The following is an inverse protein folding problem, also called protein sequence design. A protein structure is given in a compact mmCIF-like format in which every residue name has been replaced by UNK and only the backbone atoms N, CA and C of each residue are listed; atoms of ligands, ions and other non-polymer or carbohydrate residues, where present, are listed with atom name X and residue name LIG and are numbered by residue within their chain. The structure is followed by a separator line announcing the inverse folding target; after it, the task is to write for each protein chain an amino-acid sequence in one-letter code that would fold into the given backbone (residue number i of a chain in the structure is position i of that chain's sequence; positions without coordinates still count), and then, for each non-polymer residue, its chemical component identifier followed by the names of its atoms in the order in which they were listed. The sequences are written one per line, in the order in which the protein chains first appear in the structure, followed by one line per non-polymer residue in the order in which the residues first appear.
data_IF_370700242256
#
_entry.id   IF_370700242256
#
_cell.length_a   1.000
_cell.length_b   1.000
_cell.length_c   1.000
_cell.angle_alpha   90.00
_cell.angle_beta   90.00
_cell.angle_gamma   90.00
#
_symmetry.space_group_name_H-M   'P 1'
#
loop_
_entity.id
_entity.type
_entity.pdbx_description
1 polymer ?
#
# COMPACT_ATOMS: atom_id res chain seq x y z
N UNK A 1 24.10 -26.62 11.18
CA UNK A 1 24.80 -25.08 10.23
C UNK A 1 25.63 -24.96 9.68
N UNK A 2 26.65 -26.03 8.93
CA UNK A 2 27.21 -26.22 8.66
C UNK A 2 26.35 -26.66 7.30
N UNK A 3 25.30 -27.23 6.47
CA UNK A 3 24.53 -27.40 5.57
C UNK A 3 24.43 -26.17 5.39
N UNK A 4 23.57 -25.03 6.10
CA UNK A 4 22.72 -23.99 5.77
C UNK A 4 23.93 -23.09 5.58
N UNK A 5 25.07 -22.74 5.79
CA UNK A 5 26.01 -22.14 5.81
C UNK A 5 26.77 -22.59 3.66
N UNK A 6 26.99 -23.78 3.53
CA UNK A 6 27.17 -24.28 2.56
C UNK A 6 26.18 -23.83 1.03
N UNK A 7 24.66 -23.90 1.56
CA UNK A 7 23.78 -23.63 0.66
C UNK A 7 23.70 -21.93 0.15
N UNK A 8 23.61 -21.23 1.37
CA UNK A 8 23.95 -19.58 1.07
C UNK A 8 24.95 -18.88 0.46
N UNK A 9 26.28 -20.24 0.73
CA UNK A 9 27.45 -19.85 -0.11
C UNK A 9 27.05 -19.85 -1.67
N UNK A 10 26.30 -21.30 -1.88
CA UNK A 10 25.88 -21.73 -3.50
C UNK A 10 25.33 -20.54 -4.09
N UNK A 11 24.57 -20.21 -3.08
CA UNK A 11 22.96 -19.16 -3.50
C UNK A 11 23.51 -17.59 -4.16
N UNK A 12 24.67 -17.50 -3.15
CA UNK A 12 25.48 -16.31 -3.39
C UNK A 12 26.01 -16.24 -4.57
N UNK A 13 27.06 -17.25 -4.79
CA UNK A 13 27.62 -17.61 -6.02
C UNK A 13 27.26 -17.66 -7.17
N UNK A 14 25.94 -18.22 -7.32
CA UNK A 14 25.05 -18.52 -8.74
C UNK A 14 24.39 -16.73 -8.76
N UNK A 15 24.47 -16.05 -8.02
CA UNK A 15 23.56 -14.55 -7.69
C UNK A 15 25.14 -14.15 -8.35
N UNK A 16 25.86 -14.04 -7.74
CA UNK A 16 27.14 -13.08 -8.51
C UNK A 16 27.49 -13.58 -9.45
N UNK A 17 27.64 -14.55 -9.73
CA UNK A 17 27.97 -15.64 -11.27
C UNK A 17 26.57 -14.81 -12.46
N UNK A 18 25.27 -14.97 -12.32
CA UNK A 18 24.35 -14.41 -13.19
C UNK A 18 24.64 -12.92 -13.25
N UNK A 19 25.17 -12.03 -11.86
CA UNK A 19 25.27 -10.35 -12.52
C UNK A 19 26.28 -10.42 -13.16
N UNK A 20 27.59 -11.35 -13.00
CA UNK A 20 28.91 -11.27 -13.59
C UNK A 20 28.64 -11.66 -15.46
N UNK A 21 27.99 -12.29 -15.51
CA UNK A 21 27.45 -13.17 -16.99
C UNK A 21 26.10 -12.21 -18.17
N UNK A 22 25.52 -11.69 -17.24
CA UNK A 22 24.73 -10.46 -17.76
C UNK A 22 25.41 -8.86 -17.97
N UNK A 23 26.57 -8.96 -17.16
CA UNK A 23 27.63 -7.77 -17.40
C UNK A 23 28.32 -7.77 -18.86
N UNK A 24 28.66 -8.66 -18.78
CA UNK A 24 29.61 -9.43 -19.73
C UNK A 24 28.82 -9.08 -21.10
N UNK A 25 27.04 -10.09 -21.23
CA UNK A 25 26.53 -9.90 -22.34
C UNK A 25 25.73 -8.27 -22.92
N UNK A 26 25.92 -7.33 -21.81
CA UNK A 26 25.56 -5.87 -22.19
C UNK A 26 25.81 -5.49 -23.15
N UNK A 27 25.22 -4.81 -24.02
CA UNK A 27 25.49 -4.00 -25.44
C UNK A 27 25.06 -2.30 -24.46
N UNK A 28 25.67 -1.46 -25.00
CA UNK A 28 25.81 0.14 -24.46
C UNK A 28 24.45 0.36 -24.94
N UNK A 29 23.01 -0.15 -25.33
CA UNK A 29 22.16 0.45 -25.66
C UNK A 29 20.94 0.33 -24.50
N UNK A 30 20.24 1.47 -24.63
CA UNK A 30 19.39 1.96 -23.36
C UNK A 30 18.42 0.56 -23.62
N UNK A 31 17.75 -0.09 -24.69
CA UNK A 31 16.81 -0.73 -24.84
C UNK A 31 17.12 -2.19 -24.59
N UNK A 32 18.29 -2.72 -24.59
CA UNK A 32 18.42 -4.02 -23.75
C UNK A 32 18.93 -3.59 -22.41
N UNK A 33 19.16 -2.75 -21.82
CA UNK A 33 18.98 -2.67 -19.92
C UNK A 33 18.24 -3.45 -19.54
N UNK A 34 17.23 -2.51 -19.70
CA UNK A 34 15.43 -3.18 -19.21
C UNK A 34 15.55 -4.63 -19.27
N UNK A 35 15.49 -4.78 -20.60
CA UNK A 35 15.39 -6.32 -20.90
C UNK A 35 16.81 -7.27 -20.28
N UNK A 36 17.77 -6.94 -19.87
CA UNK A 36 18.73 -7.70 -18.71
C UNK A 36 18.47 -7.72 -17.16
N UNK A 37 17.83 -6.54 -16.87
CA UNK A 37 17.23 -6.18 -15.55
C UNK A 37 16.31 -7.22 -15.50
N UNK A 38 15.28 -7.43 -16.48
CA UNK A 38 14.25 -8.44 -15.91
C UNK A 38 14.22 -9.65 -16.13
N UNK A 39 15.66 -9.82 -17.27
CA UNK A 39 16.40 -11.36 -17.07
C UNK A 39 16.98 -11.04 -15.77
N UNK A 40 17.26 -10.86 -14.76
CA UNK A 40 17.96 -10.72 -13.49
C UNK A 40 17.11 -10.98 -12.54
N UNK A 41 15.78 -10.48 -12.55
CA UNK A 41 14.60 -10.26 -12.09
C UNK A 41 13.83 -11.70 -11.48
N UNK A 42 13.59 -12.10 -12.94
CA UNK A 42 13.35 -13.55 -13.46
C UNK A 42 14.19 -14.42 -13.07
N UNK A 43 15.25 -14.69 -13.39
CA UNK A 43 16.53 -15.60 -12.05
C UNK A 43 16.35 -15.24 -10.91
N UNK A 44 16.55 -14.44 -10.24
CA UNK A 44 16.76 -14.11 -8.75
C UNK A 44 15.32 -14.83 -8.50
N UNK A 45 14.14 -14.45 -8.35
CA UNK A 45 12.82 -14.72 -8.32
C UNK A 45 12.63 -15.91 -8.48
N UNK A 46 13.01 -16.57 -9.67
CA UNK A 46 12.89 -18.48 -9.98
C UNK A 46 13.95 -19.35 -8.91
N UNK A 47 15.21 -18.78 -8.63
CA UNK A 47 16.12 -19.00 -7.57
C UNK A 47 15.69 -19.03 -6.22
N UNK A 48 14.67 -17.97 -5.99
CA UNK A 48 14.48 -17.68 -4.56
C UNK A 48 13.06 -18.95 -4.31
N UNK A 49 12.21 -18.64 -5.86
CA UNK A 49 11.31 -19.90 -5.40
C UNK A 49 11.32 -21.24 -4.95
N UNK A 50 12.86 -21.66 -4.86
CA UNK A 50 13.23 -23.10 -4.24
C UNK A 50 13.82 -22.98 -2.98
N UNK A 51 13.75 -21.92 -2.45
CA UNK A 51 14.44 -21.65 -0.69
C UNK A 51 13.68 -22.84 -0.17
N UNK A 52 12.05 -22.66 -0.02
CA UNK A 52 11.23 -23.65 1.26
C UNK A 52 11.98 -24.96 1.12
N UNK A 53 12.63 -25.54 -0.07
CA UNK A 53 13.10 -27.21 -0.03
C UNK A 53 14.93 -27.13 0.46
N UNK A 54 15.77 -25.81 0.09
CA UNK A 54 16.60 -25.63 0.37
C UNK A 54 17.03 -25.64 2.01
N UNK A 55 16.14 -24.70 2.38
CA UNK A 55 16.38 -23.67 3.93
C UNK A 55 14.86 -24.75 4.74
N UNK A 56 15.30 -24.99 6.28
CA UNK A 56 14.59 -25.30 7.07
C UNK A 56 13.87 -24.81 8.03
N UNK A 57 15.19 -23.33 8.19
CA UNK A 57 15.08 -22.66 9.45
C UNK A 57 15.07 -20.64 8.66
N UNK A 58 14.63 -20.07 9.23
CA UNK A 58 14.40 -18.68 8.65
C UNK A 58 15.30 -17.91 8.22
N UNK A 59 16.17 -18.08 9.36
CA UNK A 59 17.47 -17.38 9.56
C UNK A 59 18.49 -17.24 8.19
N UNK A 60 18.95 -18.30 7.75
CA UNK A 60 19.87 -18.36 6.57
C UNK A 60 18.95 -17.33 5.24
N UNK A 61 17.54 -17.29 5.31
CA UNK A 61 17.17 -16.84 3.94
C UNK A 61 17.01 -14.96 4.26
N UNK A 62 16.87 -14.46 5.87
CA UNK A 62 16.67 -13.48 6.43
C UNK A 62 18.12 -13.01 6.28
N UNK A 63 19.18 -14.08 6.98
CA UNK A 63 20.75 -12.83 6.57
C UNK A 63 21.12 -13.27 5.10
N UNK A 64 20.60 -13.65 4.24
CA UNK A 64 20.89 -13.57 2.81
C UNK A 64 20.00 -12.42 1.88
N UNK A 65 19.39 -11.90 2.60
CA UNK A 65 18.37 -10.67 1.90
C UNK A 65 19.07 -9.79 2.72
N UNK A 66 19.48 -9.72 4.10
CA UNK A 66 20.03 -8.34 4.18
C UNK A 66 21.41 -8.54 3.63
N UNK A 67 22.16 -9.46 3.07
CA UNK A 67 23.68 -8.86 3.12
C UNK A 67 23.26 -8.49 1.53
N UNK A 68 22.57 -9.35 0.68
CA UNK A 68 22.19 -8.73 -0.74
C UNK A 68 21.30 -7.63 -1.05
N UNK A 69 21.32 -7.34 -0.04
CA UNK A 69 20.35 -5.69 0.47
C UNK A 69 21.39 -4.60 0.64
N UNK A 70 22.46 -4.92 1.20
CA UNK A 70 23.18 -3.96 1.39
C UNK A 70 24.59 -3.60 0.72
N UNK A 71 24.54 -5.23 -0.32
CA UNK A 71 25.81 -5.23 -1.31
C UNK A 71 25.05 -4.07 -2.58
N UNK A 72 23.70 -4.93 -2.60
CA UNK A 72 22.88 -3.69 -4.02
C UNK A 72 22.91 -2.29 -3.50
N UNK A 73 23.01 -2.28 -1.88
CA UNK A 73 23.13 -0.79 -1.75
C UNK A 73 24.42 -0.28 -2.17
N UNK A 74 25.45 -0.79 -1.91
CA UNK A 74 26.97 -0.45 -1.39
C UNK A 74 27.27 -0.58 -3.41
N UNK A 75 26.90 -1.11 -4.42
CA UNK A 75 26.93 -1.15 -5.43
C UNK A 75 26.10 0.10 -6.24
N UNK A 76 25.00 0.49 -6.26
CA UNK A 76 24.44 1.56 -6.40
C UNK A 76 25.22 2.89 -5.46
N UNK A 77 25.49 2.93 -4.18
CA UNK A 77 25.93 4.59 -3.52
C UNK A 77 27.78 4.29 -4.45
N UNK A 78 27.86 3.38 -4.06
CA UNK A 78 29.50 3.43 -5.32
C UNK A 78 29.60 3.48 -6.69
N UNK A 79 28.85 3.42 -7.07
CA UNK A 79 28.23 3.79 -8.62
C UNK A 79 29.11 2.52 -9.46
N UNK A 80 29.38 1.69 -9.16
CA UNK A 80 30.40 0.26 -9.38
C UNK A 80 30.08 -0.09 -11.05
N UNK A 81 31.02 1.06 -11.79
CA UNK A 81 30.45 0.56 -12.99
C UNK A 81 30.53 -0.80 -14.15
N UNK A 82 31.05 -1.64 -13.55
CA UNK A 82 30.77 -3.01 -13.91
C UNK A 82 29.61 -3.78 -13.62
N UNK A 83 28.75 -3.37 -12.42
CA UNK A 83 27.52 -4.09 -12.00
C UNK A 83 26.39 -3.28 -11.96
N UNK A 84 26.63 -1.68 -11.45
CA UNK A 84 25.44 -1.01 -11.79
C UNK A 84 24.56 -1.04 -12.86
N UNK A 85 25.08 -0.95 -13.86
CA UNK A 85 24.18 -1.16 -15.24
C UNK A 85 23.20 -1.87 -15.10
N UNK A 86 23.54 -3.22 -14.35
CA UNK A 86 23.20 -4.25 -14.41
C UNK A 86 22.00 -4.68 -13.10
N UNK A 87 22.66 -3.81 -12.11
CA UNK A 87 21.53 -3.96 -11.01
C UNK A 87 20.57 -2.92 -10.49
N UNK A 88 21.28 -1.93 -11.05
CA UNK A 88 20.42 -0.51 -10.69
C UNK A 88 19.37 -0.17 -12.26
N UNK A 89 18.13 0.55 -11.93
CA UNK A 89 17.69 0.76 -13.09
C UNK A 89 18.34 2.24 -13.97
N UNK A 90 18.66 3.01 -15.07
CA UNK A 90 18.99 4.10 -15.35
C UNK A 90 18.16 4.95 -15.48
N UNK A 91 18.37 6.36 -14.92
CA UNK A 91 17.63 7.41 -15.08
C UNK A 91 16.36 7.48 -14.27
N UNK A 92 16.18 6.38 -12.81
CA UNK A 92 15.27 6.71 -12.30
C UNK A 92 16.28 6.36 -11.17
N UNK A 93 15.70 7.05 -9.65
CA UNK A 93 15.78 6.77 -8.62
C UNK A 93 14.68 5.73 -8.28
N UNK A 94 15.55 4.61 -8.40
CA UNK A 94 15.07 3.23 -7.64
C UNK A 94 14.74 2.81 -6.85
N UNK A 95 14.18 2.34 -5.48
CA UNK A 95 14.49 1.34 -4.66
C UNK A 95 14.37 0.02 -4.38
N UNK A 96 13.68 -0.16 -5.51
CA UNK A 96 13.22 -1.65 -6.12
C UNK A 96 14.19 -2.65 -5.27
N UNK A 97 15.37 -2.71 -6.14
CA UNK A 97 16.19 -3.53 -6.37
C UNK A 97 16.77 -4.00 -4.76
N UNK A 98 16.66 -3.39 -3.70
CA UNK A 98 16.52 -3.55 -2.32
C UNK A 98 15.38 -3.68 -1.44
N UNK A 99 14.72 -3.45 -2.07
CA UNK A 99 12.87 -3.38 -1.73
C UNK A 99 12.92 -5.78 -2.12
N UNK A 100 13.47 -5.84 -3.07
CA UNK A 100 13.25 -7.24 -3.91
C UNK A 100 13.85 -8.49 -2.66
N UNK A 101 14.97 -8.28 -2.19
CA UNK A 101 15.63 -9.58 -1.08
C UNK A 101 14.73 -9.29 0.08
N UNK A 102 14.64 -7.92 0.52
CA UNK A 102 13.87 -7.54 1.83
C UNK A 102 12.73 -8.40 1.53
N UNK A 103 12.16 -8.15 0.80
CA UNK A 103 10.63 -8.88 0.49
C UNK A 103 10.37 -10.14 0.81
N UNK A 104 11.43 -10.72 0.00
CA UNK A 104 11.97 -12.35 -0.08
C UNK A 104 11.90 -13.00 1.41
N UNK A 105 13.14 -12.34 2.26
CA UNK A 105 13.29 -12.85 3.22
C UNK A 105 12.13 -12.47 3.92
N UNK A 106 11.21 -11.59 4.16
CA UNK A 106 9.96 -10.91 5.45
C UNK A 106 8.86 -12.34 5.16
N UNK A 107 9.14 -12.68 3.44
CA UNK A 107 7.69 -13.10 3.43
C UNK A 107 8.04 -14.85 3.75
N UNK A 108 9.25 -15.06 3.68
CA UNK A 108 9.73 -16.24 3.96
C UNK A 108 9.97 -16.44 5.33
N UNK A 109 10.06 -15.52 6.29
CA UNK A 109 9.91 -15.60 7.98
C UNK A 109 8.54 -15.91 8.08
N UNK A 110 7.47 -15.05 7.42
CA UNK A 110 6.62 -14.25 8.28
C UNK A 110 5.61 -15.93 7.56
N UNK A 111 5.79 -16.57 6.70
CA UNK A 111 5.37 -17.84 6.24
C UNK A 111 5.55 -19.11 7.00
N UNK A 112 6.47 -19.10 7.83
CA UNK A 112 6.45 -20.12 9.00
C UNK A 112 6.45 -21.25 8.42
N UNK A 113 6.84 -21.84 7.18
CA UNK A 113 7.07 -23.01 6.67
C UNK A 113 6.15 -23.40 5.26
N UNK A 114 4.87 -22.74 5.42
CA UNK A 114 4.21 -22.85 4.37
C UNK A 114 4.47 -22.55 2.88
N UNK A 115 4.72 -23.70 2.89
CA UNK A 115 5.02 -23.14 1.27
C UNK A 115 4.26 -22.74 0.43
N UNK A 116 2.55 -22.31 0.41
CA UNK A 116 1.74 -21.53 -0.58
C UNK A 116 1.55 -19.90 0.20
N UNK A 117 2.03 -19.94 1.30
CA UNK A 117 2.19 -18.75 2.01
C UNK A 117 3.40 -17.85 1.56
N UNK A 118 4.53 -18.87 0.92
CA UNK A 118 5.65 -18.10 0.73
C UNK A 118 6.16 -18.06 -0.86
N UNK A 119 5.57 -19.12 -1.31
CA UNK A 119 5.85 -19.50 -3.62
C UNK A 119 4.87 -18.54 -4.37
N UNK A 120 3.69 -18.44 -3.33
CA UNK A 120 2.68 -17.44 -3.91
C UNK A 120 2.96 -15.99 -4.71
N UNK A 121 3.18 -15.51 -3.57
CA UNK A 121 3.60 -14.18 -3.34
C UNK A 121 5.29 -13.77 -3.93
N UNK A 122 5.79 -14.56 -4.32
CA UNK A 122 7.39 -14.44 -4.53
C UNK A 122 7.14 -14.82 -5.81
N UNK A 123 5.99 -15.80 -6.77
CA UNK A 123 5.99 -16.35 -7.67
C UNK A 123 5.10 -14.62 -8.73
N UNK A 124 4.15 -14.19 -7.78
CA UNK A 124 3.87 -12.99 -8.37
C UNK A 124 4.41 -12.05 -9.06
N UNK A 125 5.31 -11.67 -7.69
CA UNK A 125 6.08 -10.81 -7.59
C UNK A 125 7.38 -11.05 -9.14
N UNK A 126 7.67 -11.93 -9.36
CA UNK A 126 8.88 -12.81 -10.17
C UNK A 126 8.16 -12.69 -11.27
N UNK A 127 6.50 -13.70 -11.84
CA UNK A 127 6.60 -13.36 -13.35
C UNK A 127 4.93 -12.01 -13.74
N UNK A 128 4.30 -12.08 -13.09
CA UNK A 128 3.16 -11.16 -12.99
C UNK A 128 4.10 -9.81 -13.32
N UNK A 129 5.46 -9.29 -12.21
CA UNK A 129 5.71 -7.77 -12.42
C UNK A 129 6.50 -7.82 -13.98
N UNK A 130 7.43 -8.95 -14.35
CA UNK A 130 7.85 -8.98 -15.54
C UNK A 130 6.87 -9.45 -16.68
N UNK A 131 6.00 -9.94 -16.61
CA UNK A 131 4.60 -10.41 -17.58
C UNK A 131 3.86 -9.31 -18.24
N UNK A 132 3.81 -8.33 -17.07
CA UNK A 132 2.79 -7.08 -17.34
C UNK A 132 3.43 -5.83 -17.93
N UNK A 133 5.00 -6.01 -17.54
CA UNK A 133 5.86 -4.67 -18.36
C UNK A 133 5.64 -4.76 -19.40
N UNK A 134 6.61 -6.12 -20.12
CA UNK A 134 6.28 -6.57 -21.58
C UNK A 134 5.06 -6.63 -22.00
N UNK A 135 3.76 -6.85 -21.79
CA UNK A 135 2.77 -6.38 -22.54
C UNK A 135 2.24 -5.29 -22.16
N UNK A 136 2.69 -4.62 -21.39
CA UNK A 136 2.38 -3.51 -21.12
C UNK A 136 3.17 -2.60 -22.10
N UNK A 137 4.43 -2.59 -22.12
CA UNK A 137 5.31 -2.21 -23.36
C UNK A 137 4.78 -2.24 -24.99
N UNK A 138 4.46 -3.63 -25.20
CA UNK A 138 3.83 -3.72 -26.46
C UNK A 138 2.36 -3.56 -26.79
N UNK A 139 1.37 -4.11 -25.68
CA UNK A 139 0.30 -3.38 -25.72
C UNK A 139 -0.72 -2.85 -25.29
N UNK A 140 0.07 -1.74 -24.59
CA UNK A 140 -0.29 -0.77 -23.95
C UNK A 140 -0.74 0.47 -24.74
N UNK A 141 -2.59 0.27 -24.67
CA UNK A 141 -2.95 1.66 -25.52
C UNK A 141 -3.47 2.57 -23.94
N UNK A 142 -4.89 2.26 -23.38
CA UNK A 142 -5.01 2.81 -21.93
C UNK A 142 -3.85 3.09 -20.97
N UNK A 143 -3.18 4.57 -21.10
CA UNK A 143 -2.51 5.18 -20.47
C UNK A 143 -3.35 5.74 -19.05
N UNK A 144 -2.34 5.65 -17.95
CA UNK A 144 -2.89 5.89 -16.89
C UNK A 144 -1.67 7.11 -15.62
N UNK A 145 -1.55 8.05 -15.30
CA UNK A 145 -0.63 8.62 -14.68
C UNK A 145 -1.18 7.71 -13.16
N UNK A 146 0.62 7.61 -12.58
CA UNK A 146 0.95 7.03 -11.17
C UNK A 146 1.58 8.04 -10.72
N UNK A 147 2.04 7.66 -9.46
CA UNK A 147 3.56 8.77 -9.19
C UNK A 147 4.86 8.80 -9.81
N UNK A 148 5.03 7.64 -10.59
CA UNK A 148 6.21 6.73 -10.94
C UNK A 148 6.38 7.31 -12.75
N UNK A 149 5.66 7.87 -13.01
CA UNK A 149 4.98 7.31 -14.52
C UNK A 149 4.11 6.99 -14.98
N UNK A 150 3.73 6.58 -15.86
CA UNK A 150 3.05 6.06 -17.39
C UNK A 150 2.66 4.80 -16.95
N UNK A 151 1.59 4.24 -16.85
CA UNK A 151 0.90 2.67 -16.50
C UNK A 151 -0.09 2.69 -17.36
N UNK A 152 -0.28 1.50 -17.93
CA UNK A 152 -1.18 0.86 -18.83
C UNK A 152 -2.44 -0.32 -18.16
N UNK A 153 -3.68 0.10 -18.46
CA UNK A 153 -4.49 -0.92 -18.23
C UNK A 153 -4.33 -2.34 -18.95
N UNK A 154 -3.48 -2.54 -19.59
CA UNK A 154 -3.63 -3.63 -20.52
C UNK A 154 -2.42 -4.17 -19.47
N UNK A 155 -1.77 -3.37 -19.08
CA UNK A 155 -0.27 -4.20 -18.47
C UNK A 155 -1.03 -4.48 -16.72
N UNK A 156 -1.83 -3.83 -16.34
CA UNK A 156 -2.59 -4.64 -15.03
C UNK A 156 -3.01 -5.57 -14.96
N UNK A 157 -3.54 -5.78 -16.16
CA UNK A 157 -5.23 -7.06 -16.78
C UNK A 157 -4.66 -7.89 -17.37
N UNK A 158 -3.02 -7.79 -17.54
CA UNK A 158 -1.56 -8.99 -17.58
C UNK A 158 -1.62 -9.06 -16.01
N UNK A 159 -1.22 -8.43 -15.47
CA UNK A 159 -0.39 -8.74 -14.10
C UNK A 159 -1.76 -10.16 -13.29
N UNK A 160 -2.90 -9.33 -13.26
CA UNK A 160 -4.06 -9.60 -12.77
C UNK A 160 -3.92 -11.11 -13.30
N UNK A 161 -3.72 -11.38 -14.10
CA UNK A 161 -3.99 -12.51 -15.16
C UNK A 161 -3.03 -13.75 -14.66
N UNK A 162 -1.65 -12.83 -14.86
CA UNK A 162 -0.64 -14.07 -14.36
C UNK A 162 -0.60 -14.14 -13.61
N UNK A 163 -1.00 -13.47 -12.50
CA UNK A 163 -1.16 -13.58 -10.63
C UNK A 163 -2.17 -14.85 -10.46
N UNK A 164 -3.35 -14.24 -11.29
CA UNK A 164 -4.38 -15.27 -11.01
C UNK A 164 -4.03 -17.09 -11.26
N UNK A 165 -3.34 -17.38 -12.51
CA UNK A 165 -2.65 -18.14 -12.90
C UNK A 165 -1.62 -18.93 -12.38
N UNK A 166 -0.57 -18.52 -11.95
CA UNK A 166 0.11 -18.58 -11.20
C UNK A 166 0.28 -19.16 -9.79
N UNK A 167 -0.85 -18.34 -9.02
CA UNK A 167 -1.62 -18.11 -7.91
C UNK A 167 -2.33 -20.12 -7.91
N UNK A 168 -3.41 -20.35 -8.45
CA UNK A 168 -3.91 -21.46 -8.79
C UNK A 168 -3.02 -22.58 -8.87
N UNK A 169 -2.02 -22.20 -10.04
CA UNK A 169 -1.19 -23.62 -10.07
C UNK A 169 -0.44 -24.09 -8.87
N UNK A 170 -0.14 -22.84 -8.13
CA UNK A 170 1.06 -23.13 -6.66
C UNK A 170 -0.02 -23.42 -5.74
N UNK A 171 -0.98 -22.74 -5.35
CA UNK A 171 -1.64 -23.26 -4.29
C UNK A 171 -2.32 -24.77 -4.92
N UNK A 172 -2.74 -25.44 -5.85
CA UNK A 172 -3.20 -26.81 -6.50
C UNK A 172 -1.92 -27.75 -5.86
N UNK A 173 -0.41 -27.48 -5.92
CA UNK A 173 0.74 -27.96 -6.23
C UNK A 173 1.03 -27.78 -4.20
N UNK A 174 0.53 -26.68 -3.35
CA UNK A 174 1.20 -26.79 -2.28
C UNK A 174 -0.17 -27.08 -0.96
N UNK A 175 -1.25 -26.43 -1.62
CA UNK A 175 -2.44 -26.57 -0.31
C UNK A 175 -3.00 -27.54 -0.05
N UNK A 176 -2.98 -28.74 -0.60
CA UNK A 176 -3.52 -29.80 -0.26
C UNK A 176 -4.74 -30.09 -1.32
N UNK A 177 -5.51 -30.88 -0.99
CA UNK A 177 -6.90 -30.75 -2.00
C UNK A 177 -8.34 -29.82 -1.54
N UNK A 178 -7.69 -28.87 -2.48
CA UNK A 178 -8.89 -27.72 -1.71
C UNK A 178 -10.24 -27.75 -3.09
N UNK A 179 -11.23 -27.15 -2.83
CA UNK A 179 -11.93 -27.50 -3.44
C UNK A 179 -12.17 -26.88 -5.11
N UNK A 180 -12.41 -26.89 -5.86
CA UNK A 180 -11.87 -26.04 -7.31
C UNK A 180 -12.55 -24.81 -7.27
N UNK A 181 -14.35 -24.64 -6.46
CA UNK A 181 -14.33 -22.68 -6.11
C UNK A 181 -13.41 -22.41 -5.18
N UNK A 182 -13.05 -22.95 -4.00
CA UNK A 182 -12.19 -22.34 -3.25
C UNK A 182 -10.78 -21.83 -3.70
N UNK A 183 -10.50 -22.56 -4.45
CA UNK A 183 -9.25 -22.06 -5.06
C UNK A 183 -9.05 -21.25 -5.63
N UNK A 184 -10.14 -21.34 -6.67
CA UNK A 184 -10.16 -20.18 -7.86
C UNK A 184 -11.03 -18.85 -7.29
N UNK A 185 -11.50 -18.76 -6.35
CA UNK A 185 -12.25 -17.43 -5.72
C UNK A 185 -10.61 -17.22 -4.64
N UNK A 186 -9.90 -17.98 -3.69
CA UNK A 186 -9.01 -17.44 -2.61
C UNK A 186 -7.81 -16.86 -4.42
N UNK A 187 -7.28 -17.68 -5.33
CA UNK A 187 -6.91 -17.11 -6.42
C UNK A 187 -7.01 -15.56 -6.78
N UNK A 188 -8.65 -15.48 -7.40
CA UNK A 188 -8.83 -14.09 -8.18
C UNK A 188 -8.66 -13.07 -6.76
N UNK A 189 -9.25 -13.23 -5.80
CA UNK A 189 -8.80 -12.50 -4.61
C UNK A 189 -7.56 -11.94 -4.11
N UNK A 190 -6.72 -13.04 -4.52
CA UNK A 190 -4.73 -12.88 -4.37
C UNK A 190 -4.49 -11.54 -5.54
N UNK A 191 -4.83 -12.10 -6.73
CA UNK A 191 -4.72 -11.62 -7.87
C UNK A 191 -4.92 -10.17 -8.04
N UNK A 192 -6.47 -9.84 -7.76
CA UNK A 192 -7.05 -8.45 -7.47
C UNK A 192 -6.44 -7.76 -6.61
N UNK A 193 -5.89 -8.18 -5.13
CA UNK A 193 -5.32 -7.17 -4.16
C UNK A 193 -3.62 -6.96 -4.78
N UNK A 194 -2.87 -7.78 -5.27
CA UNK A 194 -1.70 -8.14 -5.70
C UNK A 194 -1.66 -6.84 -7.18
N UNK A 195 -2.59 -6.82 -8.03
CA UNK A 195 -2.67 -5.91 -9.00
C UNK A 195 -2.62 -4.18 -8.41
N UNK A 196 -4.05 -4.36 -7.17
CA UNK A 196 -4.20 -3.09 -6.56
C UNK A 196 -2.48 -2.62 -5.72
N UNK A 197 -1.82 -3.34 -5.52
CA UNK A 197 -0.44 -3.10 -4.74
C UNK A 197 0.78 -2.66 -5.63
N UNK A 198 0.51 -3.23 -6.83
CA UNK A 198 1.50 -2.90 -8.38
C UNK A 198 0.95 -1.39 -8.89
N UNK A 199 -0.63 -1.37 -8.83
CA UNK A 199 -0.59 0.03 -9.00
C UNK A 199 -1.05 1.40 -8.92
N UNK A 200 -0.46 0.82 -7.05
CA UNK A 200 -0.25 2.22 -5.93
C UNK A 200 0.96 2.45 -5.87
N UNK A 201 2.03 1.43 -5.82
CA UNK A 201 3.67 1.14 -6.11
C UNK A 201 4.23 2.75 -6.62
N UNK A 202 5.41 3.07 -5.76
CA UNK A 202 6.11 4.11 -6.79
C UNK A 202 7.91 3.73 -6.46
N UNK A 203 8.45 4.39 -6.79
CA UNK A 203 9.96 4.67 -6.63
C UNK A 203 10.60 2.74 -6.41
N UNK A 204 9.91 2.08 -7.11
CA UNK A 204 10.29 0.40 -6.55
C UNK A 204 9.82 -0.37 -5.74
N UNK A 205 8.85 0.31 -4.88
CA UNK A 205 8.16 -0.01 -3.89
C UNK A 205 6.95 -1.23 -4.19
N UNK A 206 6.63 -1.73 -5.00
CA UNK A 206 5.78 -2.89 -6.16
C UNK A 206 6.97 -4.34 -5.54
N UNK A 207 8.30 -3.91 -5.56
CA UNK A 207 8.96 -5.31 -4.97
C UNK A 207 9.26 -5.27 -3.87
N UNK A 208 8.26 -4.76 -2.85
CA UNK A 208 8.21 -4.43 -1.37
C UNK A 208 6.67 -5.23 -1.03
N UNK A 209 5.53 -4.69 -1.35
CA UNK A 209 4.58 -4.20 -1.35
C UNK A 209 3.38 -5.04 -1.85
N UNK A 210 4.00 -5.73 -3.32
CA UNK A 210 3.24 -6.65 -3.54
C UNK A 210 3.55 -7.83 -3.33
N UNK A 211 4.72 -8.51 -2.87
CA UNK A 211 4.70 -9.78 -2.16
C UNK A 211 3.99 -9.78 -0.82
N UNK A 212 4.17 -9.20 0.16
CA UNK A 212 3.52 -8.39 0.89
C UNK A 212 2.37 -8.57 1.29
N UNK A 213 1.20 -7.74 0.28
CA UNK A 213 0.24 -7.44 0.10
C UNK A 213 -0.13 -8.79 -0.38
N UNK A 214 0.03 -9.92 -1.01
CA UNK A 214 -0.45 -11.14 -1.68
C UNK A 214 -0.30 -12.04 -0.77
N UNK A 215 1.00 -12.20 0.38
CA UNK A 215 0.89 -13.17 2.00
C UNK A 215 -0.66 -12.45 2.93
N UNK A 216 -0.33 -11.58 2.69
CA UNK A 216 -1.47 -11.01 3.60
C UNK A 216 -3.05 -11.07 3.08
N UNK A 217 -3.20 -11.08 2.07
CA UNK A 217 -4.20 -11.49 0.71
C UNK A 217 -4.26 -12.98 1.33
N UNK A 218 -3.34 -14.00 1.39
CA UNK A 218 -3.50 -15.14 1.24
C UNK A 218 -3.75 -15.76 2.96
N UNK A 219 -3.15 -14.97 3.93
CA UNK A 219 -2.99 -15.12 5.29
C UNK A 219 -4.51 -15.27 5.89
N UNK A 220 -5.72 -14.19 5.25
CA UNK A 220 -6.75 -13.41 5.68
C UNK A 220 -7.65 -14.36 5.52
N UNK A 221 -7.68 -15.05 4.15
CA UNK A 221 -8.36 -15.34 3.40
C UNK A 221 -8.31 -17.61 2.95
N UNK A 222 -7.51 -17.86 3.32
CA UNK A 222 -6.72 -19.54 2.86
C UNK A 222 -7.42 -20.39 3.65
N UNK A 223 -7.87 -20.04 5.14
CA UNK A 223 -9.07 -20.85 5.76
C UNK A 223 -10.32 -20.50 5.71
N UNK A 224 -10.79 -19.74 4.67
CA UNK A 224 -12.21 -19.55 4.47
C UNK A 224 -13.08 -20.40 3.55
N UNK A 225 -14.48 -20.27 3.98
CA UNK A 225 -14.85 -21.29 2.97
C UNK A 225 -15.65 -21.09 1.73
N UNK A 226 -15.63 -21.67 0.75
CA UNK A 226 -15.92 -21.13 -0.73
C UNK A 226 -16.76 -19.78 -0.61
N UNK A 227 -17.99 -20.36 -0.09
CA UNK A 227 -19.12 -19.10 0.51
C UNK A 227 -18.65 -17.90 0.36
N UNK A 228 -17.88 -17.85 1.90
CA UNK A 228 -17.25 -16.16 2.23
C UNK A 228 -15.79 -15.61 1.20
N UNK A 229 -15.36 -16.84 0.64
CA UNK A 229 -14.34 -16.44 -0.11
C UNK A 229 -15.18 -15.24 -1.57
N UNK A 230 -16.50 -16.12 -1.86
CA UNK A 230 -17.22 -15.55 -2.97
C UNK A 230 -17.41 -13.98 -2.93
N UNK A 231 -18.28 -13.92 -1.26
CA UNK A 231 -18.63 -12.57 -0.78
C UNK A 231 -17.78 -11.77 -0.65
N UNK A 232 -16.21 -11.92 -0.22
CA UNK A 232 -15.34 -11.62 -0.06
C UNK A 232 -14.57 -11.12 -1.48
N UNK A 233 -14.35 -11.64 -2.40
CA UNK A 233 -14.69 -11.13 -3.70
C UNK A 233 -15.70 -10.15 -4.20
N UNK A 234 -16.91 -10.25 -4.47
CA UNK A 234 -17.78 -9.44 -4.63
C UNK A 234 -17.66 -8.27 -3.97
N UNK A 235 -17.35 -8.02 -2.51
CA UNK A 235 -17.30 -6.99 -2.24
C UNK A 235 -15.76 -6.12 -2.60
N UNK A 236 -14.89 -6.54 -3.07
CA UNK A 236 -13.40 -6.46 -2.91
C UNK A 236 -14.05 -5.75 -4.60
N UNK A 237 -14.59 -6.47 -5.28
CA UNK A 237 -14.83 -6.09 -6.94
C UNK A 237 -15.53 -4.44 -6.89
N UNK A 238 -16.52 -4.73 -6.00
CA UNK A 238 -17.88 -4.02 -5.33
C UNK A 238 -17.15 -2.58 -5.40
N UNK A 239 -16.30 -2.46 -3.73
CA UNK A 239 -15.69 -1.80 -3.53
C UNK A 239 -15.12 -1.01 -4.51
N UNK A 240 -13.54 -1.67 -5.03
CA UNK A 240 -13.05 -0.96 -6.34
C UNK A 240 -13.62 -0.43 -7.25
N UNK A 241 -14.86 -1.30 -7.93
CA UNK A 241 -15.96 -0.64 -9.01
C UNK A 241 -16.53 0.60 -8.44
N UNK A 242 -16.85 0.90 -7.72
CA UNK A 242 -17.50 2.21 -6.90
C UNK A 242 -16.72 3.00 -6.91
N UNK A 243 -15.02 3.11 -6.35
CA UNK A 243 -14.36 4.03 -6.26
C UNK A 243 -13.63 4.15 -7.35
N UNK A 244 -13.70 3.55 -8.61
CA UNK A 244 -13.06 4.32 -10.17
C UNK A 244 -14.27 4.69 -10.41
N UNK A 245 -15.75 4.42 -10.24
CA UNK A 245 -16.74 4.88 -10.87
C UNK A 245 -16.86 6.52 -10.25
N UNK A 246 -16.70 6.68 -8.81
CA UNK A 246 -16.64 7.81 -8.76
C UNK A 246 -15.10 8.61 -8.38
N UNK A 247 -14.67 8.03 -9.38
CA UNK A 247 -13.23 8.63 -9.55
C UNK A 247 -14.04 9.98 -10.55
N UNK A 248 -14.67 10.69 -11.30
CA UNK A 248 -15.33 12.11 -12.07
C UNK A 248 -15.67 12.31 -10.66
N UNK A 249 -15.77 12.36 -9.61
CA UNK A 249 -16.08 13.20 -8.49
C UNK A 249 -15.19 12.95 -7.16
N UNK A 250 -14.07 12.61 -7.85
CA UNK A 250 -12.59 12.77 -7.06
C UNK A 250 -11.30 13.77 -7.75
N UNK A 251 -10.50 14.65 -7.09
CA UNK A 251 -9.03 14.94 -7.43
C UNK A 251 -8.40 14.14 -7.44
N UNK A 252 -8.32 13.21 -6.72
CA UNK A 252 -7.36 11.63 -6.36
C UNK A 252 -7.01 11.35 -8.19
N UNK A 253 -5.34 11.02 -8.15
CA UNK A 253 -5.11 10.03 -9.23
C UNK A 253 -5.43 8.79 -9.11
N UNK A 254 -5.04 8.00 -10.44
CA UNK A 254 -5.54 6.24 -10.71
C UNK A 254 -4.75 5.96 -9.19
N UNK A 255 -3.37 6.35 -9.04
CA UNK A 255 -3.03 4.94 -7.94
C UNK A 255 -3.66 5.91 -6.95
N UNK A 256 -3.66 6.98 -6.41
CA UNK A 256 -4.54 6.71 -4.90
C UNK A 256 -5.93 6.53 -5.05
N UNK A 257 -6.85 6.35 -6.00
CA UNK A 257 -7.92 5.55 -6.02
C UNK A 257 -8.08 4.07 -5.64
N UNK A 258 -6.70 3.32 -6.44
CA UNK A 258 -6.80 2.20 -5.78
C UNK A 258 -5.91 2.33 -4.62
N UNK A 259 -5.30 2.85 -4.07
CA UNK A 259 -4.68 3.33 -2.72
C UNK A 259 -6.66 2.79 -1.58
N UNK A 260 -6.89 3.97 -1.86
CA UNK A 260 -8.60 4.21 -0.81
C UNK A 260 -8.99 2.72 -1.00
N UNK A 261 -9.09 1.92 -2.28
CA UNK A 261 -9.98 1.02 -2.04
C UNK A 261 -9.62 -0.06 -1.80
N UNK A 262 -8.20 -0.32 -1.73
CA UNK A 262 -7.40 -1.36 -0.91
C UNK A 262 -7.66 -0.94 0.80
N UNK A 263 -7.01 0.03 1.34
CA UNK A 263 -7.40 0.43 2.55
C UNK A 263 -8.90 0.29 3.53
N UNK A 264 -10.08 0.70 2.47
CA UNK A 264 -10.96 0.42 2.60
C UNK A 264 -11.60 -0.95 3.11
N UNK A 265 -10.85 -1.93 1.97
CA UNK A 265 -11.22 -3.30 1.73
C UNK A 265 -10.29 -4.29 3.30
N UNK A 266 -9.29 -3.97 3.03
CA UNK A 266 -8.45 -4.14 4.55
C UNK A 266 -9.06 -4.21 5.60
N UNK A 267 -9.62 -2.18 5.76
CA UNK A 267 -10.62 -1.97 7.01
C UNK A 267 -11.41 -2.87 7.39
N UNK A 268 -12.07 -3.19 6.31
CA UNK A 268 -13.49 -4.25 6.50
C UNK A 268 -12.96 -5.31 6.90
N UNK A 269 -11.49 -6.33 6.99
CA UNK A 269 -11.66 -7.33 6.57
C UNK A 269 -10.83 -7.43 8.14
N UNK A 270 -10.14 -6.58 8.41
CA UNK A 270 -9.21 -6.70 10.02
C UNK A 270 -10.17 -6.15 10.65
N UNK A 271 -11.22 -4.70 10.47
CA UNK A 271 -11.91 -4.52 11.38
C UNK A 271 -13.48 -4.79 11.72
N UNK A 272 -13.86 -5.32 10.22
CA UNK A 272 -15.48 -5.53 10.11
C UNK A 272 -16.57 -3.89 9.13
N UNK A 273 -17.46 -4.06 8.80
CA UNK A 273 -17.61 -3.38 8.39
C UNK A 273 -18.08 -1.34 8.70
N UNK A 274 -17.79 -1.43 10.36
CA UNK A 274 -17.73 0.17 10.93
C UNK A 274 -16.57 0.86 10.54
N UNK A 275 -15.28 -0.15 10.89
CA UNK A 275 -14.30 0.27 10.54
C UNK A 275 -14.15 0.81 9.06
N UNK A 276 -14.53 0.05 8.10
CA UNK A 276 -14.78 0.95 6.74
C UNK A 276 -15.50 2.15 6.59
N UNK A 277 -16.31 2.22 7.52
CA UNK A 277 -16.94 3.75 7.40
C UNK A 277 -16.08 4.93 7.56
N UNK A 278 -15.57 4.87 8.07
CA UNK A 278 -14.69 6.13 8.23
C UNK A 278 -14.20 6.92 7.04
N UNK A 279 -13.02 5.91 6.40
CA UNK A 279 -12.22 6.45 5.13
C UNK A 279 -13.52 6.28 3.75
N UNK A 280 -14.32 5.72 4.19
CA UNK A 280 -15.28 5.59 2.86
C UNK A 280 -16.09 6.85 2.85
N UNK A 281 -16.60 7.79 3.79
CA UNK A 281 -17.00 8.93 4.39
C UNK A 281 -16.18 9.86 4.40
N UNK A 282 -14.60 9.61 4.21
CA UNK A 282 -14.18 11.02 3.90
C UNK A 282 -13.82 10.65 2.45
N UNK A 283 -13.68 9.75 1.51
CA UNK A 283 -13.70 9.62 0.44
C UNK A 283 -14.74 10.38 -0.44
N UNK A 284 -15.79 9.82 0.34
CA UNK A 284 -16.75 10.82 -0.44
C UNK A 284 -17.32 12.03 -0.20
N UNK A 285 -16.96 12.81 0.92
CA UNK A 285 -17.35 13.31 1.58
C UNK A 285 -16.35 14.38 1.33
N UNK A 286 -15.20 14.41 1.34
CA UNK A 286 -14.33 15.26 1.51
C UNK A 286 -14.23 16.57 0.21
N UNK A 287 -14.94 16.58 -0.69
CA UNK A 287 -15.29 17.17 -1.68
C UNK A 287 -16.26 18.52 -0.74
N UNK A 288 -17.21 18.16 -0.33
CA UNK A 288 -17.98 19.38 0.18
C UNK A 288 -17.04 19.84 1.65
N UNK A 289 -16.16 19.31 1.87
CA UNK A 289 -14.94 20.03 2.88
C UNK A 289 -14.14 21.32 1.73
N UNK A 290 -14.13 20.94 0.48
CA UNK A 290 -13.49 21.68 -0.54
C UNK A 290 -14.57 22.82 -0.86
N UNK A 291 -14.09 24.68 -0.91
CA UNK A 291 -14.93 25.19 -1.57
C UNK A 291 -15.16 24.79 -2.60
N UNK A 292 -16.17 25.76 -3.67
CA UNK A 292 -16.64 25.84 -4.64
C UNK A 292 -15.75 25.70 -5.79
N UNK A 293 -14.57 27.24 -5.33
CA UNK A 293 -13.07 27.03 -6.73
C UNK A 293 -11.90 26.08 -7.06
N UNK A 294 -11.90 25.35 -6.09
CA UNK A 294 -11.48 23.68 -6.00
C UNK A 294 -12.28 23.07 -6.22
N UNK A 295 -13.48 22.79 -6.40
CA UNK A 295 -14.29 21.52 -7.04
C UNK A 295 -13.96 21.62 -8.13
N UNK A 296 -13.59 22.29 -9.13
CA UNK A 296 -13.18 22.31 -10.46
C UNK A 296 -11.44 21.95 -10.96
N UNK A 297 -11.15 21.75 -10.01
CA UNK A 297 -8.88 21.29 -10.21
C UNK A 297 -9.00 19.62 -10.42
N UNK A 298 -8.10 19.93 -11.37
CA UNK A 298 -7.42 18.28 -11.91
C UNK A 298 -7.08 17.64 -11.06
N UNK A 299 -7.14 16.56 -11.15
CA UNK A 299 -6.63 15.34 -10.35
C UNK A 299 -5.17 15.77 -9.77
N UNK A 300 -4.86 15.96 -9.01
CA UNK A 300 -3.40 16.75 -8.05
C UNK A 300 -3.14 16.03 -6.76
N UNK A 301 -3.75 15.18 -6.34
CA UNK A 301 -3.52 14.20 -5.76
C UNK A 301 -2.98 12.95 -5.35
N UNK A 302 -1.84 12.60 -5.32
CA UNK A 302 -1.19 11.32 -5.61
C UNK A 302 -1.25 10.84 -4.37
N UNK A 303 -0.65 9.06 -4.63
CA UNK A 303 -0.63 8.26 -3.27
C UNK A 303 0.24 8.66 -2.06
N UNK A 304 0.73 9.80 -2.02
CA UNK A 304 1.10 10.16 -0.81
C UNK A 304 0.41 10.65 -0.03
N UNK A 305 -0.76 10.93 -0.55
CA UNK A 305 -1.99 12.15 0.10
C UNK A 305 -2.53 11.35 0.92
N UNK A 306 -2.80 10.30 0.44
CA UNK A 306 -3.78 8.87 0.97
C UNK A 306 -3.07 8.12 1.62
N UNK A 307 -1.59 7.66 1.63
CA UNK A 307 -0.65 7.56 2.71
C UNK A 307 -0.55 7.89 4.01
N UNK A 308 -0.65 9.54 3.99
CA UNK A 308 -1.37 10.47 4.75
C UNK A 308 -1.97 10.45 5.57
N UNK A 309 -3.58 9.80 4.84
CA UNK A 309 -4.33 9.98 5.67
C UNK A 309 -4.59 8.48 6.28
N UNK A 310 -4.13 7.39 5.63
CA UNK A 310 -4.09 5.91 6.13
C UNK A 310 -3.17 5.84 7.55
N UNK A 311 -2.09 6.20 7.33
CA UNK A 311 -0.65 5.92 8.39
C UNK A 311 -1.31 5.82 9.68
N UNK A 312 -2.25 6.54 10.12
CA UNK A 312 -2.84 6.68 11.33
C UNK A 312 -3.88 5.65 11.48
N UNK A 313 -4.67 5.44 10.89
CA UNK A 313 -5.32 4.37 11.07
C UNK A 313 -5.30 3.18 10.37
N UNK A 314 -3.91 2.56 9.94
CA UNK A 314 -3.06 1.39 10.32
C UNK A 314 -2.79 0.95 11.58
N UNK A 315 -2.11 1.91 12.26
CA UNK A 315 -1.81 1.66 13.61
C UNK A 315 -3.24 0.68 14.21
N UNK A 316 -4.46 1.52 14.07
CA UNK A 316 -5.32 1.69 14.92
C UNK A 316 -6.03 -0.17 14.32
N UNK A 317 -6.16 -0.32 13.20
CA UNK A 317 -6.17 -1.60 12.49
C UNK A 317 -5.29 -2.70 12.79
N UNK A 318 -4.01 -2.57 13.19
CA UNK A 318 -3.48 -3.26 13.85
C UNK A 318 -4.21 -3.82 15.48
N UNK A 319 -4.74 -3.22 15.81
CA UNK A 319 -5.42 -3.14 17.20
C UNK A 319 -6.90 -3.77 17.32
N UNK A 320 -7.34 -3.76 16.15
CA UNK A 320 -8.86 -3.86 15.78
C UNK A 320 -9.64 -5.07 16.69
N UNK A 321 -8.26 -6.18 16.76
CA UNK A 321 -8.56 -7.22 17.13
C UNK A 321 -8.49 -7.43 19.00
N UNK A 322 -8.25 -6.62 19.43
CA UNK A 322 -8.13 -6.30 21.04
C UNK A 322 -9.22 -5.72 21.48
N UNK A 323 -9.64 -4.60 20.60
CA UNK A 323 -11.25 -4.40 21.00
C UNK A 323 -11.93 -3.39 20.23
N UNK A 324 -12.79 -3.61 20.45
CA UNK A 324 -13.74 -2.31 19.06
C UNK A 324 -14.05 -1.26 19.98
N UNK A 325 -13.65 -0.20 21.09
CA UNK A 325 -13.12 0.72 21.67
C UNK A 325 -11.87 1.71 20.87
N UNK A 326 -11.72 0.76 20.13
CA UNK A 326 -10.02 1.46 19.14
C UNK A 326 -11.37 2.10 17.76
N UNK A 327 -12.12 1.91 17.72
CA UNK A 327 -12.98 2.49 16.59
C UNK A 327 -13.41 4.47 17.01
N UNK A 328 -13.17 4.40 17.92
CA UNK A 328 -13.13 5.86 18.49
C UNK A 328 -12.23 6.43 17.99
N UNK A 329 -10.86 6.35 18.43
CA UNK A 329 -9.98 6.79 18.30
C UNK A 329 -9.25 6.49 16.81
N UNK A 330 -9.38 5.70 15.95
CA UNK A 330 -9.63 5.62 14.89
C UNK A 330 -10.29 6.72 14.03
N UNK A 331 -11.77 6.73 14.49
CA UNK A 331 -12.20 7.67 13.42
C UNK A 331 -11.96 9.03 13.70
N UNK A 332 -11.57 9.33 15.08
CA UNK A 332 -10.77 10.49 15.16
C UNK A 332 -9.23 11.12 14.16
N UNK A 333 -8.99 10.03 13.65
CA UNK A 333 -7.94 10.09 12.95
C UNK A 333 -8.17 10.52 11.69
N UNK A 334 -9.34 10.00 11.13
CA UNK A 334 -10.09 10.44 9.66
C UNK A 334 -10.55 11.94 10.19
N UNK A 335 -11.05 12.35 11.42
CA UNK A 335 -11.85 13.07 11.56
C UNK A 335 -10.99 14.65 11.45
N UNK A 336 -9.87 14.09 12.82
CA UNK A 336 -8.73 15.16 12.19
C UNK A 336 -8.09 15.64 11.06
N UNK A 337 -7.75 14.52 9.84
CA UNK A 337 -7.78 14.59 8.54
C UNK A 337 -8.66 15.43 7.69
N UNK A 338 -10.00 15.29 7.87
CA UNK A 338 -11.00 15.97 7.26
C UNK A 338 -10.81 17.84 7.84
N UNK A 339 -11.15 17.74 9.15
CA UNK A 339 -10.61 19.47 9.72
C UNK A 339 -9.36 19.53 9.21
N UNK A 340 -7.97 19.38 9.18
CA UNK A 340 -7.30 19.36 8.44
C UNK A 340 -7.33 19.88 7.12
N UNK A 341 -8.13 18.78 5.79
CA UNK A 341 -8.30 19.56 4.78
C UNK A 341 -9.30 20.58 4.59
N UNK A 342 -10.00 20.87 5.43
CA UNK A 342 -10.97 22.15 5.44
C UNK A 342 -10.47 22.98 5.65
N UNK A 343 -9.11 23.26 6.54
CA UNK A 343 -8.70 24.35 7.27
C UNK A 343 -7.59 25.03 6.11
N UNK A 344 -6.45 23.49 5.44
CA UNK A 344 -5.71 23.76 4.20
C UNK A 344 -5.98 24.51 3.37
N UNK A 345 -7.50 24.63 3.24
CA UNK A 345 -8.44 25.46 2.08
C UNK A 345 -8.26 27.34 2.30
N UNK A 346 -8.68 27.16 3.75
CA UNK A 346 -8.74 29.06 4.10
C UNK A 346 -7.00 29.66 4.02
N UNK A 347 -6.43 29.31 3.96
CA UNK A 347 -5.00 29.75 4.04
C UNK A 347 -4.83 30.10 2.23
N UNK A 348 -5.15 29.50 0.91
CA UNK A 348 -5.39 29.93 -0.31
C UNK A 348 -6.48 30.87 -0.60
N UNK A 349 -7.45 30.83 0.54
CA UNK A 349 -8.66 32.14 0.23
C UNK A 349 -7.91 33.50 0.44
N UNK A 350 -6.45 33.79 0.40
CA UNK A 350 -6.02 35.59 0.84
C UNK A 350 -6.32 36.02 2.38
N UNK A 351 -6.79 34.82 3.08
CA UNK A 351 -7.57 35.51 4.59
C UNK A 351 -5.99 35.30 5.34
N UNK A 352 -5.75 36.55 5.23
CA UNK A 352 -4.17 36.59 6.14
C UNK A 352 -4.56 36.64 7.63
N UNK A 353 -5.79 36.48 8.21
CA UNK A 353 -5.94 36.03 10.02
C UNK A 353 -6.63 35.00 9.90
N UNK A 354 -6.34 33.98 11.04
CA UNK A 354 -6.89 32.55 11.33
C UNK A 354 -8.28 33.22 11.47
N UNK A 355 -9.59 33.50 10.98
CA UNK A 355 -10.72 33.49 11.67
C UNK A 355 -11.10 32.21 12.81
N UNK A 356 -11.28 32.35 14.37
CA UNK A 356 -11.45 30.92 14.95
C UNK A 356 -12.77 30.79 14.37
N UNK A 357 -14.13 31.62 14.15
CA UNK A 357 -15.20 31.03 13.44
C UNK A 357 -14.90 29.80 12.37
N UNK A 358 -13.74 30.24 11.34
CA UNK A 358 -13.90 29.08 10.34
C UNK A 358 -12.69 28.38 10.83
N UNK A 359 -12.09 28.27 11.77
CA UNK A 359 -11.69 26.62 12.32
C UNK A 359 -12.64 25.80 12.97
N UNK A 360 -13.29 26.73 13.30
CA UNK A 360 -14.56 25.86 14.29
C UNK A 360 -15.30 25.63 13.37
N UNK A 361 -15.37 26.48 12.24
CA UNK A 361 -16.49 26.03 11.18
C UNK A 361 -16.20 24.48 10.58
N UNK A 362 -15.30 24.53 10.51
CA UNK A 362 -14.06 23.16 9.64
C UNK A 362 -13.98 21.89 10.81
N UNK A 363 -14.05 22.10 12.00
CA UNK A 363 -13.56 21.21 12.90
C UNK A 363 -15.32 20.70 13.09
N UNK A 364 -16.43 21.85 12.95
CA UNK A 364 -17.77 21.13 13.30
C UNK A 364 -18.25 20.14 12.10
N UNK A 365 -17.60 20.61 10.72
CA UNK A 365 -18.17 19.98 9.59
C UNK A 365 -17.15 18.48 9.60
N UNK A 366 -16.07 18.37 10.00
CA UNK A 366 -15.59 17.42 9.84
C UNK A 366 -15.78 16.10 11.43
N UNK A 367 -16.55 16.79 12.36
CA UNK A 367 -17.27 16.08 13.09
C UNK A 367 -18.54 15.68 12.49
N UNK A 368 -19.32 16.34 12.04
CA UNK A 368 -20.72 16.21 11.61
C UNK A 368 -20.25 15.09 10.52
N UNK A 369 -19.43 14.80 9.73
CA UNK A 369 -19.35 14.21 8.29
C UNK A 369 -18.92 12.75 9.57
N UNK A 370 -18.20 12.48 9.93
CA UNK A 370 -16.86 11.65 10.38
C UNK A 370 -18.01 11.04 12.32
N UNK A 371 -18.16 11.75 12.95
CA UNK A 371 -18.73 11.42 14.23
C UNK A 371 -20.53 11.31 14.19
N UNK A 372 -20.79 11.80 13.68
CA UNK A 372 -22.67 12.03 13.74
C UNK A 372 -22.95 10.52 13.06
N UNK A 373 -22.39 9.84 11.69
CA UNK A 373 -22.55 8.47 11.45
C UNK A 373 -22.71 7.32 12.47
N UNK A 374 -21.62 7.71 13.81
CA UNK A 374 -21.19 6.87 14.68
C UNK A 374 -22.19 6.93 15.94
N UNK A 375 -22.70 8.25 16.31
CA UNK A 375 -23.53 8.49 17.40
C UNK A 375 -24.84 8.03 17.01
N UNK A 376 -25.30 7.58 15.76
CA UNK A 376 -26.64 6.86 15.72
C UNK A 376 -26.25 5.08 15.52
N UNK A 377 -24.77 4.66 16.15
CA UNK A 377 -24.75 3.58 15.78
C UNK A 377 -23.81 2.71 17.60
N UNK A 378 -23.41 3.85 18.09
CA UNK A 378 -23.47 3.15 19.18
C UNK A 378 -24.55 3.40 19.93
N UNK A 379 -24.25 2.21 21.01
CA UNK A 379 -25.24 1.86 22.31
C UNK A 379 -24.88 2.21 23.17
N UNK A 380 -23.65 2.41 23.33
CA UNK A 380 -22.57 2.72 24.89
C UNK A 380 -22.93 4.18 25.10
N UNK A 381 -23.62 4.39 25.97
CA UNK A 381 -23.67 5.84 26.45
C UNK A 381 -22.33 6.69 26.82
N UNK A 382 -21.08 5.63 26.96
CA UNK A 382 -19.90 6.45 27.68
C UNK A 382 -19.22 6.95 26.16
N UNK A 383 -19.30 5.80 24.78
CA UNK A 383 -18.88 6.33 23.56
C UNK A 383 -19.46 7.29 23.29
N UNK A 384 -20.94 7.91 23.48
CA UNK A 384 -22.09 9.29 22.81
C UNK A 384 -20.95 10.40 23.97
N UNK A 385 -21.12 10.20 24.95
CA UNK A 385 -20.62 10.89 25.56
C UNK A 385 -19.01 11.66 25.11
N UNK A 386 -18.00 11.05 24.65
CA UNK A 386 -16.85 10.87 24.44
C UNK A 386 -17.22 11.60 22.91
N UNK A 387 -18.17 10.83 21.98
CA UNK A 387 -18.30 11.47 20.75
C UNK A 387 -18.71 12.86 20.92
N UNK A 388 -19.62 13.39 21.94
CA UNK A 388 -20.46 14.84 21.57
C UNK A 388 -19.54 15.43 22.05
N UNK A 389 -18.73 15.43 23.69
CA UNK A 389 -17.81 17.10 23.97
C UNK A 389 -16.30 17.01 23.77
N UNK A 390 -16.02 15.17 24.08
CA UNK A 390 -14.52 15.00 24.01
C UNK A 390 -13.70 14.86 22.02
N UNK A 391 -14.46 14.90 21.05
CA UNK A 391 -14.60 14.39 19.87
C UNK A 391 -13.93 15.91 19.33
N UNK A 392 -14.93 17.01 18.94
CA UNK A 392 -15.02 18.56 18.78
C UNK A 392 -13.72 19.09 19.16
N UNK A 393 -12.86 18.99 20.32
CA UNK A 393 -12.05 19.45 20.85
C UNK A 393 -10.72 18.35 20.30
N UNK A 394 -10.63 17.18 20.46
CA UNK A 394 -9.55 16.32 19.88
C UNK A 394 -9.74 16.80 18.56
N UNK A 395 -10.73 16.75 17.91
CA UNK A 395 -10.84 17.26 16.19
C UNK A 395 -10.02 19.00 16.49
N UNK A 396 -10.86 19.70 17.01
CA UNK A 396 -10.04 21.04 16.53
C UNK A 396 -8.81 21.79 17.11
N UNK A 397 -8.34 21.51 18.43
CA UNK A 397 -6.70 21.21 18.99
C UNK A 397 -5.72 21.05 18.08
N UNK A 398 -5.48 19.91 17.08
CA UNK A 398 -4.73 19.38 16.48
C UNK A 398 -4.71 20.07 14.84
N UNK A 399 -5.84 20.50 14.54
CA UNK A 399 -6.36 21.10 13.07
C UNK A 399 -6.17 22.74 13.48
N UNK A 400 -6.21 23.47 14.36
CA UNK A 400 -5.60 24.41 14.86
C UNK A 400 -4.12 24.81 15.25
N UNK A 401 -3.07 24.06 15.72
CA UNK A 401 -2.20 23.90 16.11
C UNK A 401 -0.99 23.42 14.71
N UNK A 402 -2.08 22.32 13.62
CA UNK A 402 -1.39 22.57 12.41
C UNK A 402 -1.42 23.95 11.40
N UNK A 403 -2.72 24.44 11.19
CA UNK A 403 -3.01 25.82 10.91
C UNK A 403 -1.43 26.81 11.58
N UNK A 404 -1.18 26.70 12.89
CA UNK A 404 -0.21 27.64 13.54
C UNK A 404 1.33 27.53 12.80
N UNK A 405 1.54 25.85 12.74
CA UNK A 405 2.91 25.50 12.22
C UNK A 405 2.81 26.00 10.53
N UNK A 406 2.04 25.87 9.87
CA UNK A 406 1.82 26.22 8.42
C UNK A 406 1.31 27.61 8.04
N UNK A 407 1.00 28.69 8.89
CA UNK A 407 1.07 30.16 8.46
C UNK A 407 2.87 30.54 7.78
N UNK A 408 3.37 29.90 8.82
CA UNK A 408 4.84 31.01 9.05
C UNK A 408 5.35 30.76 7.38
N UNK A 409 5.44 29.75 7.04
CA UNK A 409 6.09 29.34 5.35
C UNK A 409 5.01 29.36 4.11
N UNK A 410 5.13 30.17 3.28
CA UNK A 410 5.27 30.33 2.04
C UNK A 410 5.44 28.88 0.98
N UNK A 411 5.60 27.73 1.61
CA UNK A 411 6.05 26.70 0.94
C UNK A 411 4.74 25.72 0.19
N UNK A 412 5.24 24.86 -1.50
CA UNK A 412 4.52 24.77 -1.65
C UNK A 412 3.31 23.71 -1.45
N UNK A 413 1.96 23.62 -1.69
CA UNK A 413 1.05 22.72 -1.15
C UNK A 413 1.59 21.08 -1.29
N UNK A 414 2.22 20.73 -2.38
CA UNK A 414 2.41 19.45 -2.50
C UNK A 414 4.02 18.99 -1.61
N UNK A 415 4.38 19.49 -1.33
CA UNK A 415 5.51 18.82 -0.51
C UNK A 415 5.77 18.06 0.37
N UNK A 416 6.70 16.71 0.37
CA UNK A 416 6.34 15.82 1.21
C UNK A 416 6.57 15.71 2.56
N UNK A 417 7.19 17.09 2.77
CA UNK A 417 7.05 17.09 4.81
C UNK A 417 5.57 17.78 4.79
N UNK A 418 4.92 18.52 4.13
CA UNK A 418 3.09 18.39 4.45
C UNK A 418 2.83 17.11 5.45
N UNK A 419 2.54 16.56 4.05
CA UNK A 419 2.18 14.97 4.01
C UNK A 419 2.53 14.25 5.65
N UNK A 420 3.77 14.60 5.77
CA UNK A 420 4.04 13.80 7.60
C UNK A 420 3.43 14.73 8.63
N UNK A 421 3.95 15.72 8.26
CA UNK A 421 3.31 17.05 9.53
C UNK A 421 1.23 17.01 9.66
N UNK A 422 0.91 16.40 8.30
CA UNK A 422 -0.59 16.28 8.37
C UNK A 422 -0.55 15.05 9.08
N UNK A 423 -0.23 14.15 8.96
CA UNK A 423 -0.32 12.74 9.36
C UNK A 423 -0.44 12.83 10.95
N UNK A 424 1.01 13.28 11.58
CA UNK A 424 0.83 13.70 12.76
C UNK A 424 0.16 14.04 13.63
N UNK A 425 -0.34 15.53 13.18
CA UNK A 425 -1.15 16.15 13.68
C UNK A 425 -2.80 15.23 14.17
N UNK A 426 -3.16 14.73 12.52
CA UNK A 426 -4.10 13.64 12.53
C UNK A 426 -3.94 12.77 13.72
N UNK A 427 -2.70 11.92 13.73
CA UNK A 427 -2.28 10.68 14.85
C UNK A 427 -2.57 11.82 16.47
N UNK A 428 -2.30 12.59 16.50
CA UNK A 428 -2.65 13.64 17.67
C UNK A 428 -4.27 14.14 18.26
N UNK A 429 -4.55 13.55 16.88
CA UNK A 429 -6.58 13.87 17.40
C UNK A 429 -6.88 11.91 17.83
N UNK A 430 -6.28 11.11 17.18
CA UNK A 430 -6.78 9.61 17.78
C UNK A 430 -5.74 9.24 19.33
N UNK A 431 -4.67 10.38 19.56
CA UNK A 431 -4.21 9.67 21.17
C UNK A 431 -4.91 10.41 22.14
N UNK A 432 -5.36 11.28 21.89
CA UNK A 432 -6.08 12.24 23.02
C UNK A 432 -7.95 11.32 23.09
N UNK A 433 -8.33 10.61 21.48
CA UNK A 433 -9.31 9.73 21.84
C UNK A 433 -8.95 8.43 23.07
N UNK A 434 -7.49 8.13 22.60
CA UNK A 434 -7.38 6.82 23.28
C UNK A 434 -7.47 6.70 24.67
N UNK A 435 -6.79 7.83 25.18
CA UNK A 435 -6.40 8.70 26.55
C UNK A 435 -8.00 8.78 27.40
N UNK A 436 -8.77 9.52 26.41
CA UNK A 436 -10.13 9.10 27.00
C UNK A 436 -11.06 7.57 27.43
N UNK A 437 -10.54 6.63 26.68
CA UNK A 437 -11.05 5.38 26.68
C UNK A 437 -10.39 4.35 27.57
N UNK A 438 -9.05 4.83 27.69
CA UNK A 438 -8.43 4.09 28.68
C UNK A 438 -8.67 3.99 30.01
#
# INVERSE_FOLDING_TARGET
MTGALTAMSLVMAALVSVIHFLSGLRKDDGSNSESIRKTLHIFMGTLTLSFPWIFQAPWPVVTLSIFASLFICLVKVSNMKAWAPVVCARGRSSIGEICFPLAVGLVFLLAGGDRSLYMIPVAILTFADAGSALIGMRFGRRRFHTADGIKTTEGSLAFALIAFVVTTIILSLTAGPLPAAQCLALAGIVALIAMLFEAISWKGLDNLLVPLGSYLALETHMSLPAGDLGMRMLILVGLASAIIFARRKTTLNGSAIAGVALFCYFAWILGGPLWALSPVLLYGGYRILLPARYRDLRSSHSIYAVISVASAGIVWLLFSSRSQDFIFPYTLTFAGHAAIIAIAHMRFSGIDRPHVHAIVLATMKAWCLLCLPFLLLYKDTKMIMLVLFLAPIAIGAPAFLFYLVNTRHRAPATRSTRWIKQALFAAMASVLGFLAIL
#
